data_IF_176196189154
#
_entry.id   IF_176196189154
#
_cell.length_a   1.000
_cell.length_b   1.000
_cell.length_c   1.000
_cell.angle_alpha   90.00
_cell.angle_beta   90.00
_cell.angle_gamma   90.00
#
_symmetry.space_group_name_H-M   'P 1'
#
loop_
_entity.id
_entity.type
_entity.pdbx_description
1 polymer ?
#
# COMPACT_ATOMS: atom_id res chain seq x y z
N UNK A 1 -0.20 -32.97 11.62
CA UNK A 1 0.47 -32.16 10.60
C UNK A 1 -0.24 -30.79 10.31
N UNK A 2 0.37 -29.64 11.11
CA UNK A 2 -0.47 -28.16 11.01
C UNK A 2 0.19 -27.67 9.53
N UNK A 3 -1.21 -27.35 8.91
CA UNK A 3 -0.54 -26.70 7.72
C UNK A 3 -0.25 -24.84 7.88
N UNK A 4 0.75 -25.08 7.38
CA UNK A 4 1.36 -23.56 7.29
C UNK A 4 0.77 -22.84 6.53
N UNK A 5 -0.59 -22.17 7.23
CA UNK A 5 -1.31 -21.32 6.39
C UNK A 5 0.05 -20.04 6.16
N UNK A 6 -0.49 -19.66 4.58
CA UNK A 6 0.57 -18.79 4.79
C UNK A 6 0.00 -17.28 4.87
N UNK A 7 0.69 -15.96 5.49
CA UNK A 7 0.12 -15.00 5.98
C UNK A 7 -0.89 -14.35 4.96
N UNK A 8 -0.43 -14.54 3.49
CA UNK A 8 -1.33 -13.46 2.70
C UNK A 8 -2.22 -14.59 1.84
N UNK A 9 -2.49 -15.56 2.21
CA UNK A 9 -3.67 -16.68 2.22
C UNK A 9 -4.90 -15.74 2.53
N UNK A 10 -5.31 -15.07 3.11
CA UNK A 10 -6.26 -13.94 3.08
C UNK A 10 -6.52 -12.97 2.24
N UNK A 11 -5.87 -12.43 1.35
CA UNK A 11 -6.01 -11.96 0.07
C UNK A 11 -6.15 -12.87 -1.18
N UNK A 12 -7.10 -12.43 -1.73
CA UNK A 12 -7.80 -12.91 -2.77
C UNK A 12 -7.24 -11.98 -4.10
N UNK A 13 -6.68 -12.23 -5.32
CA UNK A 13 -6.56 -11.32 -6.35
C UNK A 13 -7.58 -10.39 -7.00
N UNK A 14 -8.84 -10.97 -6.40
CA UNK A 14 -10.29 -10.05 -6.71
C UNK A 14 -10.86 -8.91 -5.63
N UNK A 15 -10.33 -9.17 -4.80
CA UNK A 15 -10.16 -8.51 -3.60
C UNK A 15 -10.09 -6.79 -3.69
N UNK A 16 -11.11 -5.94 -3.55
CA UNK A 16 -11.25 -4.32 -4.00
C UNK A 16 -9.86 -3.93 -2.95
N UNK A 17 -9.19 -2.67 -3.61
CA UNK A 17 -8.14 -1.48 -2.52
C UNK A 17 -8.89 -0.44 -2.99
N UNK A 18 -8.98 0.29 -1.99
CA UNK A 18 -9.76 1.72 -1.93
C UNK A 18 -8.12 2.64 -1.67
N UNK A 19 -7.42 3.21 -2.12
CA UNK A 19 -6.29 4.01 -1.09
C UNK A 19 -6.75 5.10 -0.80
N UNK A 20 -6.28 5.87 0.08
CA UNK A 20 -6.72 7.03 0.22
C UNK A 20 -5.56 7.71 1.30
N UNK A 21 -5.33 9.18 1.32
CA UNK A 21 -4.91 9.79 1.83
C UNK A 21 -5.47 10.52 3.24
N UNK A 22 -4.61 10.80 4.45
CA UNK A 22 -5.43 11.19 5.59
C UNK A 22 -4.39 12.85 5.43
N UNK A 23 -3.81 12.90 4.74
CA UNK A 23 -3.47 14.81 4.46
C UNK A 23 -2.92 14.77 2.56
N UNK A 24 -2.33 15.58 2.60
CA UNK A 24 -2.62 15.69 1.17
C UNK A 24 -0.58 15.71 0.86
N UNK A 25 -0.89 14.62 0.16
CA UNK A 25 0.67 14.43 -0.21
C UNK A 25 1.62 14.54 -1.53
N UNK A 26 2.36 15.19 -1.39
CA UNK A 26 3.13 16.04 -2.77
C UNK A 26 3.74 15.22 -3.31
N UNK A 27 4.80 15.87 -4.33
CA UNK A 27 5.81 15.29 -4.87
C UNK A 27 6.77 15.30 -3.95
N UNK A 28 7.36 16.20 -3.31
CA UNK A 28 7.97 16.47 -2.38
C UNK A 28 8.02 15.59 -1.14
N UNK A 29 7.02 15.22 -0.75
CA UNK A 29 7.16 13.75 0.62
C UNK A 29 7.72 12.74 -0.55
N UNK A 30 7.08 12.75 -1.94
CA UNK A 30 8.09 11.60 -2.83
C UNK A 30 9.38 11.47 -3.72
N UNK A 31 9.72 12.81 -2.89
CA UNK A 31 11.42 12.78 -3.14
C UNK A 31 11.83 12.01 -1.97
N UNK A 32 11.16 12.37 -0.55
CA UNK A 32 11.72 11.86 0.30
C UNK A 32 11.67 10.30 0.74
N UNK A 33 10.40 10.33 0.15
CA UNK A 33 10.35 8.35 0.11
C UNK A 33 12.17 8.18 -0.15
N UNK A 34 12.30 7.96 -1.83
CA UNK A 34 13.18 8.23 -2.96
C UNK A 34 14.74 8.08 -1.50
N UNK A 35 14.91 9.45 -1.15
CA UNK A 35 15.94 9.58 -0.73
C UNK A 35 16.43 9.04 0.65
N UNK A 36 15.31 8.95 1.40
CA UNK A 36 15.49 8.72 3.15
C UNK A 36 15.05 7.26 3.11
N UNK A 37 13.95 6.83 2.64
CA UNK A 37 13.16 5.35 3.03
C UNK A 37 13.51 4.60 1.86
N UNK A 38 13.78 4.86 0.82
CA UNK A 38 14.37 3.67 -0.34
C UNK A 38 15.44 2.67 0.16
N UNK A 39 16.61 3.35 0.61
CA UNK A 39 17.45 2.20 1.64
C UNK A 39 17.16 1.45 2.65
N UNK A 40 16.57 1.64 2.76
CA UNK A 40 16.00 0.68 4.32
C UNK A 40 14.61 -0.42 3.94
N UNK A 41 13.60 0.60 3.27
CA UNK A 41 12.35 -0.78 3.11
C UNK A 41 12.78 -1.48 1.82
N UNK A 42 14.19 -1.35 0.92
CA UNK A 42 14.02 -1.77 -0.24
C UNK A 42 13.10 -1.07 -1.58
N UNK A 43 13.14 -2.06 -2.94
CA UNK A 43 12.77 -1.44 -4.23
C UNK A 43 11.07 -1.72 -4.06
N UNK A 44 10.88 -3.06 -3.70
CA UNK A 44 9.63 -3.51 -3.88
C UNK A 44 8.65 -2.43 -2.90
N UNK A 45 8.80 -2.21 -1.49
CA UNK A 45 7.85 -1.74 -1.00
C UNK A 45 8.23 -0.16 -1.39
N UNK A 46 9.12 0.92 -2.14
CA UNK A 46 9.36 1.70 -2.93
C UNK A 46 8.33 2.37 -3.82
N UNK A 47 8.51 0.76 -4.78
CA UNK A 47 7.45 0.85 -5.79
C UNK A 47 6.34 0.36 -5.45
N UNK A 48 5.69 -0.45 -4.37
CA UNK A 48 4.32 0.17 -3.90
C UNK A 48 4.15 1.43 -3.63
N UNK A 49 4.76 1.77 -2.87
CA UNK A 49 3.80 2.93 -2.04
C UNK A 49 3.82 4.16 -3.16
N UNK A 50 4.89 3.75 -4.25
CA UNK A 50 4.84 5.19 -5.37
C UNK A 50 3.45 4.95 -5.70
N UNK A 51 3.23 3.52 -6.79
CA UNK A 51 2.11 2.97 -7.34
C UNK A 51 0.88 3.55 -7.06
N UNK A 52 1.07 2.92 -5.39
CA UNK A 52 -0.06 3.08 -4.49
C UNK A 52 -0.99 4.79 -4.99
N UNK A 53 0.62 5.92 -4.19
CA UNK A 53 0.32 6.87 -4.36
C UNK A 53 -0.30 7.68 -5.57
N UNK A 54 0.11 6.81 -6.86
CA UNK A 54 -0.21 7.40 -8.58
C UNK A 54 -1.74 7.14 -8.42
N UNK A 55 -2.20 5.82 -8.04
CA UNK A 55 -3.55 5.92 -7.90
C UNK A 55 -4.92 6.39 -7.39
N UNK A 56 -3.78 7.49 -6.43
CA UNK A 56 -4.87 8.50 -5.60
C UNK A 56 -5.11 9.81 -7.35
N UNK A 57 -6.66 10.11 -6.40
CA UNK A 57 -7.29 11.17 -7.61
C UNK A 57 -6.38 12.38 -7.59
N UNK A 58 -6.31 13.14 -8.23
CA UNK A 58 -5.42 14.45 -8.53
C UNK A 58 -6.22 15.77 -7.89
N UNK A 59 -7.59 15.14 -7.55
CA UNK A 59 -8.89 16.35 -6.91
C UNK A 59 -9.08 16.16 -5.69
N UNK A 60 -8.61 14.67 -5.10
CA UNK A 60 -9.29 13.61 -4.32
C UNK A 60 -8.44 13.41 -3.07
N UNK A 61 -9.29 12.99 -1.54
CA UNK A 61 -7.97 12.24 -0.99
C UNK A 61 -8.23 10.59 -0.86
N UNK A 62 -9.03 10.17 -1.67
CA UNK A 62 -9.13 8.92 -2.24
C UNK A 62 -8.71 8.77 -3.70
N UNK A 63 -8.64 7.32 -4.33
CA UNK A 63 -8.60 6.55 -5.47
C UNK A 63 -9.99 6.02 -5.94
N UNK A 64 -10.12 5.91 -6.85
CA UNK A 64 -10.77 4.65 -7.51
C UNK A 64 -10.81 3.53 -6.83
N UNK A 65 -11.93 2.47 -6.41
CA UNK A 65 -11.61 1.54 -6.08
C UNK A 65 -10.98 0.47 -6.88
N UNK A 66 -9.78 0.02 -7.16
CA UNK A 66 -8.83 -1.23 -7.74
C UNK A 66 -8.95 -2.74 -7.72
N UNK A 67 -8.71 -3.81 -7.63
CA UNK A 67 -8.35 -5.27 -7.22
C UNK A 67 -6.87 -5.03 -7.20
N UNK A 68 -6.63 -6.04 -6.13
CA UNK A 68 -5.53 -6.79 -5.77
C UNK A 68 -4.50 -7.50 -7.10
N UNK A 69 -5.67 -7.95 -8.35
CA UNK A 69 -4.67 -8.39 -9.35
C UNK A 69 -4.02 -7.41 -10.14
N UNK A 70 -4.81 -5.85 -10.11
CA UNK A 70 -4.19 -4.74 -10.73
C UNK A 70 -2.99 -4.57 -10.05
N UNK A 71 -3.04 -4.26 -9.14
CA UNK A 71 -1.74 -3.93 -8.41
C UNK A 71 -0.73 -4.82 -8.69
N UNK A 72 -1.23 -5.66 -8.36
CA UNK A 72 0.33 -7.10 -8.68
C UNK A 72 1.22 -6.79 -10.24
N UNK A 73 -0.36 -6.43 -11.29
CA UNK A 73 0.09 -6.04 -12.64
C UNK A 73 0.95 -4.87 -12.60
N UNK A 74 0.43 -3.80 -11.79
CA UNK A 74 0.84 -2.39 -12.08
C UNK A 74 2.40 -2.51 -11.18
N UNK A 75 2.95 -2.86 -10.40
CA UNK A 75 4.04 -3.63 -9.41
C UNK A 75 4.83 -4.55 -10.10
N UNK A 76 4.46 -5.88 -11.01
CA UNK A 76 5.07 -6.95 -11.33
C UNK A 76 5.43 -7.52 -10.52
N UNK A 77 4.40 -7.57 -9.04
CA UNK A 77 4.66 -8.68 -7.95
C UNK A 77 3.91 -9.89 -7.64
N UNK A 78 4.69 -10.34 -7.29
CA UNK A 78 3.83 -11.83 -6.73
C UNK A 78 2.83 -11.38 -5.54
N UNK A 79 2.28 -12.57 -5.04
CA UNK A 79 1.38 -12.36 -3.81
C UNK A 79 2.29 -12.21 -2.60
N UNK A 80 3.13 -12.80 -2.63
CA UNK A 80 4.18 -13.12 -1.20
C UNK A 80 5.03 -12.18 -1.24
N UNK A 81 5.41 -11.20 -2.28
CA UNK A 81 6.47 -10.00 -2.70
C UNK A 81 5.23 -8.44 -2.05
N UNK A 82 4.58 -8.69 -2.56
CA UNK A 82 3.43 -7.75 -2.11
C UNK A 82 3.26 -7.66 -0.56
N UNK A 83 2.97 -8.59 -0.21
CA UNK A 83 2.73 -9.06 1.43
C UNK A 83 3.87 -8.63 1.83
N UNK A 84 4.95 -8.69 1.41
CA UNK A 84 6.28 -8.10 2.14
C UNK A 84 6.47 -7.11 2.08
N UNK A 85 5.87 -6.28 1.06
CA UNK A 85 6.37 -4.99 0.87
C UNK A 85 5.56 -3.81 1.45
N UNK A 86 3.96 -4.45 1.88
CA UNK A 86 3.14 -4.00 2.36
C UNK A 86 3.33 -3.83 3.93
N UNK A 87 3.77 -5.01 4.18
CA UNK A 87 4.02 -5.04 6.04
C UNK A 87 5.47 -4.15 6.25
N UNK A 88 6.21 -4.31 5.18
CA UNK A 88 7.70 -3.21 5.68
C UNK A 88 6.84 -1.95 5.58
N UNK A 89 6.33 -1.63 4.49
CA UNK A 89 5.40 0.04 4.80
C UNK A 89 4.92 0.27 5.88
N UNK A 90 4.05 -0.85 6.28
CA UNK A 90 3.33 -0.81 7.89
C UNK A 90 4.10 -0.97 8.91
N UNK A 91 5.21 -1.31 8.64
CA UNK A 91 6.45 -1.60 10.07
C UNK A 91 7.00 -0.66 9.89
N UNK A 92 6.75 0.35 9.32
CA UNK A 92 7.59 1.99 9.57
C UNK A 92 6.72 3.15 9.46
N UNK A 93 5.63 2.83 8.92
CA UNK A 93 4.56 3.54 9.34
C UNK A 93 3.92 4.25 8.36
N UNK A 94 4.39 3.90 6.87
CA UNK A 94 4.34 4.79 5.57
C UNK A 94 2.82 4.13 5.22
N UNK A 95 2.27 2.81 5.88
CA UNK A 95 1.20 2.46 5.07
C UNK A 95 0.23 1.83 6.96
N UNK A 96 -0.95 2.35 6.32
CA UNK A 96 -1.83 1.51 7.70
C UNK A 96 -3.12 0.79 6.29
N UNK A 97 -3.63 -0.62 7.11
CA UNK A 97 -4.14 -1.19 5.84
C UNK A 97 -5.56 -1.44 7.12
N UNK A 98 -6.66 -1.36 6.63
CA UNK A 98 -7.68 -1.63 7.18
C UNK A 98 -8.98 -2.38 6.20
N UNK A 99 -9.56 -3.78 6.91
CA UNK A 99 -10.19 -4.76 6.60
C UNK A 99 -11.78 -4.04 6.70
N UNK A 100 -12.62 -3.87 6.08
CA UNK A 100 -13.86 -4.02 6.05
C UNK A 100 -14.91 -5.44 5.68
N UNK A 101 -15.32 -5.86 7.03
CA UNK A 101 -16.11 -6.92 6.58
C UNK A 101 -16.97 -7.29 5.25
N UNK A 102 -17.17 -8.14 4.55
CA UNK A 102 -17.81 -7.96 3.24
C UNK A 102 -19.45 -8.30 3.90
N UNK A 103 -19.85 -7.37 3.31
CA UNK A 103 -21.52 -7.62 3.21
C UNK A 103 -22.22 -8.45 1.67
N UNK A 104 -23.42 -9.13 1.62
CA UNK A 104 -24.08 -9.40 0.69
C UNK A 104 -24.05 -8.80 -0.83
N UNK A 105 -23.86 -7.36 -0.40
CA UNK A 105 -23.80 -6.02 -1.36
C UNK A 105 -22.51 -5.77 -1.33
N UNK A 106 -21.47 -6.21 -0.98
CA UNK A 106 -20.07 -5.44 -1.23
C UNK A 106 -19.10 -6.91 -1.24
N UNK A 107 -17.80 -6.75 -2.21
CA UNK A 107 -17.17 -7.77 -2.35
C UNK A 107 -16.31 -7.10 -0.94
N UNK A 108 -15.23 -8.21 -0.46
CA UNK A 108 -13.72 -7.76 0.06
C UNK A 108 -13.39 -6.50 -0.37
N UNK A 109 -12.96 -5.22 0.36
CA UNK A 109 -12.05 -4.26 0.04
C UNK A 109 -11.11 -4.07 0.99
N UNK A 110 -9.90 -3.50 0.91
CA UNK A 110 -9.05 -3.16 2.13
C UNK A 110 -8.93 -1.78 1.66
N UNK A 111 -8.61 -1.00 2.97
CA UNK A 111 -8.38 0.09 2.67
C UNK A 111 -6.80 0.64 3.37
N UNK A 112 -6.39 1.20 2.08
CA UNK A 112 -4.96 1.43 2.18
C UNK A 112 -4.54 2.84 2.42
N UNK A 113 -4.35 3.33 3.64
CA UNK A 113 -4.13 4.61 4.03
C UNK A 113 -2.47 4.82 4.26
N UNK A 114 -2.34 5.64 2.85
CA UNK A 114 -0.72 6.28 2.60
C UNK A 114 -0.48 7.51 3.83
N UNK A 115 0.34 7.22 4.82
CA UNK A 115 1.13 8.07 4.96
C UNK A 115 2.56 8.88 4.54
N UNK A 116 1.81 10.39 4.60
CA UNK A 116 3.00 11.23 4.09
C UNK A 116 4.37 10.88 4.78
N UNK A 117 5.70 10.34 3.60
CA UNK A 117 7.46 10.55 4.33
C UNK A 117 7.57 11.61 5.00
N UNK A 118 8.06 11.70 6.18
CA UNK A 118 8.49 12.78 6.87
C UNK A 118 9.49 13.20 6.50
N UNK A 119 9.72 14.94 6.49
CA UNK A 119 11.40 15.35 6.01
C UNK A 119 12.69 14.65 7.17
N UNK A 120 13.55 14.83 6.20
CA UNK A 120 14.73 14.87 7.07
C UNK A 120 14.96 15.04 8.62
N UNK A 121 14.44 16.51 8.69
CA UNK A 121 14.47 17.05 9.94
C UNK A 121 13.46 15.97 11.13
N UNK A 122 12.28 15.80 10.86
CA UNK A 122 11.81 14.48 11.82
C UNK A 122 12.10 12.99 11.44
N UNK A 123 12.79 13.08 10.70
CA UNK A 123 13.65 11.57 10.70
C UNK A 123 14.90 11.15 11.57
N UNK A 124 15.69 12.43 11.50
CA UNK A 124 17.05 12.20 11.64
C UNK A 124 16.94 13.23 13.03
#
# INVERSE_FOLDING_TARGET
MHSKEFPWAQYKPKDGILVVQPVWITEREIQFLMQLYAPFIGKEATLLYATLYGELSPSEYESEVFSISELLSMTNLGMPDFYLAKTRLEGIGLLKTYRKEPSASRPQTYTMELQAPTSPRLFF
#
